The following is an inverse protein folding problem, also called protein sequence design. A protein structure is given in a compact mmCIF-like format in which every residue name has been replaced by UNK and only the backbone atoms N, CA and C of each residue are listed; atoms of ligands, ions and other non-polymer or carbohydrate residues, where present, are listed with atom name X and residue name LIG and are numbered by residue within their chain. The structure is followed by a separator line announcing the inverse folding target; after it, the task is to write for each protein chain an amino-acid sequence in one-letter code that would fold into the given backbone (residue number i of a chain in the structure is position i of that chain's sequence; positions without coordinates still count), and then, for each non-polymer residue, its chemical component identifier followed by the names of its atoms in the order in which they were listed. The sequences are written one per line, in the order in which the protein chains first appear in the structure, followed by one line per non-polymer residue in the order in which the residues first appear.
data_IF_170201567206
#
_entry.id   IF_170201567206
#
_cell.length_a   1.000
_cell.length_b   1.000
_cell.length_c   1.000
_cell.angle_alpha   90.00
_cell.angle_beta   90.00
_cell.angle_gamma   90.00
#
_symmetry.space_group_name_H-M   'P 1'
#
loop_
_entity.id
_entity.type
_entity.pdbx_description
1 polymer ?
#
# COMPACT_ATOMS: atom_id res chain seq x y z
N UNK A 1 21.46 30.20 20.39
CA UNK A 1 19.98 29.92 19.76
C UNK A 1 19.36 30.92 19.69
N UNK A 2 19.06 31.14 18.41
CA UNK A 2 18.06 32.35 18.46
C UNK A 2 16.73 31.88 19.30
N UNK A 3 16.43 32.85 20.79
CA UNK A 3 15.20 32.71 21.18
C UNK A 3 14.26 33.40 19.95
N UNK A 4 13.18 32.89 19.70
CA UNK A 4 11.95 33.47 18.96
C UNK A 4 11.55 34.58 19.93
N UNK A 5 11.08 35.84 19.71
CA UNK A 5 10.78 37.00 20.07
C UNK A 5 9.62 36.60 21.31
N UNK A 6 8.69 35.49 21.91
CA UNK A 6 7.60 35.04 22.53
C UNK A 6 6.32 36.30 21.96
N UNK A 7 6.58 37.59 22.45
CA UNK A 7 5.74 39.02 21.92
C UNK A 7 5.52 38.77 20.53
N UNK A 8 6.43 38.72 19.90
CA UNK A 8 6.20 38.83 18.01
C UNK A 8 5.54 37.29 17.66
N UNK A 9 5.78 36.44 17.76
CA UNK A 9 5.03 34.82 18.08
C UNK A 9 3.59 35.26 18.25
N UNK A 10 3.36 36.25 19.70
CA UNK A 10 1.76 35.96 19.77
C UNK A 10 1.07 36.91 19.33
N UNK A 11 1.73 37.88 18.79
CA UNK A 11 1.40 39.60 17.63
C UNK A 11 1.33 38.65 16.32
N UNK A 12 1.88 37.53 16.30
CA UNK A 12 1.33 36.68 14.89
C UNK A 12 -0.20 35.95 14.67
N UNK A 13 -0.42 35.10 15.88
CA UNK A 13 -1.45 34.89 15.99
C UNK A 13 -2.87 35.36 16.51
N UNK A 14 -2.41 36.86 16.60
CA UNK A 14 -3.19 37.73 16.82
C UNK A 14 -4.16 38.30 15.83
N UNK A 15 -5.73 37.82 15.46
CA UNK A 15 -6.70 38.42 14.29
C UNK A 15 -5.79 37.73 13.23
N UNK A 16 -5.32 38.49 12.45
CA UNK A 16 -5.32 38.71 10.88
C UNK A 16 -3.65 38.86 10.60
N UNK A 17 -3.12 39.36 11.62
CA UNK A 17 -1.63 39.83 11.67
C UNK A 17 -0.50 39.55 10.85
N UNK A 18 -0.80 37.77 11.42
CA UNK A 18 0.24 36.75 10.72
C UNK A 18 -0.29 36.02 9.27
N UNK A 19 -1.40 36.48 9.16
CA UNK A 19 -1.31 35.69 7.26
C UNK A 19 -0.91 37.03 6.34
N UNK A 20 0.70 36.93 6.55
CA UNK A 20 0.81 37.83 5.37
C UNK A 20 0.69 37.11 3.97
N UNK A 21 1.01 37.69 2.88
CA UNK A 21 1.09 37.02 1.49
C UNK A 21 2.59 36.01 1.72
N UNK A 22 3.47 36.09 2.40
CA UNK A 22 4.28 35.02 2.42
C UNK A 22 3.90 33.90 3.21
N UNK A 23 3.29 34.04 4.52
CA UNK A 23 2.46 33.23 4.69
C UNK A 23 1.21 32.28 4.27
N UNK A 24 0.99 33.10 3.35
CA UNK A 24 -0.22 32.49 2.73
C UNK A 24 0.41 31.35 1.27
N UNK A 25 1.37 32.05 1.08
CA UNK A 25 2.18 31.65 0.28
C UNK A 25 2.75 30.15 0.30
N UNK A 26 3.78 30.34 1.40
CA UNK A 26 4.20 29.53 2.46
C UNK A 26 3.41 28.01 2.51
N UNK A 27 1.56 28.23 3.09
CA UNK A 27 0.71 27.73 3.62
C UNK A 27 0.47 26.46 2.28
N UNK A 28 0.51 27.57 0.96
CA UNK A 28 -0.10 27.05 -0.39
C UNK A 28 0.68 25.83 -0.91
N UNK A 29 2.20 26.50 -0.55
CA UNK A 29 3.22 25.56 -1.22
C UNK A 29 3.23 24.09 0.20
N UNK A 30 2.81 23.87 0.94
CA UNK A 30 2.77 22.69 2.15
C UNK A 30 1.86 22.13 1.49
N UNK A 31 0.57 22.77 1.45
CA UNK A 31 -0.32 22.12 0.67
C UNK A 31 -0.56 21.71 -0.63
N UNK A 32 -0.28 22.24 -1.52
CA UNK A 32 0.50 21.42 -2.88
C UNK A 32 1.52 20.16 -2.58
N UNK A 33 2.10 20.25 -1.56
CA UNK A 33 3.27 19.00 -1.33
C UNK A 33 2.28 17.79 -0.60
N UNK A 34 1.59 18.29 0.14
CA UNK A 34 0.82 17.07 0.70
C UNK A 34 -0.22 16.10 -0.14
N UNK A 35 -0.76 17.42 -0.84
CA UNK A 35 -1.49 16.76 -1.81
C UNK A 35 -0.88 15.66 -2.65
N UNK A 36 0.51 16.00 -3.56
CA UNK A 36 1.23 15.58 -4.26
C UNK A 36 1.84 14.03 -3.43
N UNK A 37 1.95 14.45 -2.12
CA UNK A 37 2.08 13.32 -1.02
C UNK A 37 0.92 12.00 -1.50
N UNK A 38 0.05 12.52 -1.28
CA UNK A 38 -1.65 12.09 -1.01
C UNK A 38 -1.42 11.02 -2.32
N UNK A 39 -1.43 11.96 -3.62
CA UNK A 39 -1.47 11.42 -4.99
C UNK A 39 -0.65 10.14 -5.29
N UNK A 40 0.56 10.11 -4.89
CA UNK A 40 1.63 9.64 -4.93
C UNK A 40 1.25 8.32 -4.23
N UNK A 41 0.96 8.29 -2.92
CA UNK A 41 0.65 7.20 -2.08
C UNK A 41 -0.38 6.61 -2.83
N UNK A 42 -1.56 6.68 -3.12
CA UNK A 42 -2.52 6.47 -3.55
C UNK A 42 -2.21 5.44 -5.25
N UNK A 43 -1.12 6.61 -5.73
CA UNK A 43 -1.03 5.85 -7.25
C UNK A 43 -0.05 4.55 -6.97
N UNK A 44 0.63 4.48 -5.66
CA UNK A 44 1.92 3.23 -5.27
C UNK A 44 0.88 2.40 -4.39
N UNK A 45 0.13 2.72 -3.65
CA UNK A 45 -0.72 1.72 -2.82
C UNK A 45 -1.56 0.48 -4.31
N UNK A 46 -2.66 1.42 -5.28
CA UNK A 46 -3.42 1.15 -6.04
C UNK A 46 -1.80 0.00 -7.24
N UNK A 47 -0.67 0.69 -7.15
CA UNK A 47 0.18 -0.32 -8.01
C UNK A 47 0.90 -1.57 -6.79
N UNK A 48 1.21 -1.67 -5.60
CA UNK A 48 1.11 -2.73 -4.93
C UNK A 48 0.15 -3.27 -4.96
N UNK A 49 -0.86 -3.46 -4.98
CA UNK A 49 -2.28 -4.72 -5.34
C UNK A 49 -2.05 -4.93 -7.50
N UNK A 50 -1.00 -3.92 -7.63
CA UNK A 50 -0.84 -4.51 -9.32
C UNK A 50 0.25 -5.93 -8.92
N UNK A 51 1.39 -5.14 -8.01
CA UNK A 51 2.38 -6.17 -8.10
C UNK A 51 2.71 -7.37 -7.12
N UNK A 52 1.70 -7.02 -6.01
CA UNK A 52 1.40 -8.51 -5.59
C UNK A 52 0.72 -9.83 -6.17
N UNK A 53 -0.02 -9.01 -7.09
CA UNK A 53 -0.47 -10.52 -8.52
C UNK A 53 0.39 -11.07 -9.23
N UNK A 54 1.67 -9.81 -9.07
CA UNK A 54 3.32 -11.22 -9.86
C UNK A 54 4.14 -11.06 -8.98
N UNK A 55 3.40 -12.67 -8.79
CA UNK A 55 4.37 -13.12 -7.74
C UNK A 55 5.70 -14.09 -8.99
N UNK A 56 6.72 -14.76 -8.07
CA UNK A 56 7.31 -15.48 -8.57
C UNK A 56 6.93 -16.80 -9.13
N UNK A 57 6.38 -16.90 -10.32
CA UNK A 57 6.60 -18.31 -11.13
C UNK A 57 6.49 -18.00 -12.64
N UNK A 58 7.20 -16.45 -12.84
CA UNK A 58 7.09 -15.46 -14.17
C UNK A 58 8.07 -16.14 -14.72
N UNK A 59 9.07 -17.39 -14.58
CA UNK A 59 9.60 -18.18 -15.98
C UNK A 59 8.67 -18.65 -16.43
N UNK A 60 7.70 -18.33 -16.25
CA UNK A 60 6.49 -19.28 -16.96
C UNK A 60 5.37 -17.69 -17.56
N UNK A 61 5.08 -16.84 -17.29
CA UNK A 61 4.09 -15.86 -17.78
C UNK A 61 4.95 -14.58 -18.38
N UNK A 62 5.84 -15.57 -19.56
CA UNK A 62 5.26 -14.33 -20.94
C UNK A 62 3.93 -14.30 -21.14
N UNK A 63 3.54 -13.33 -21.80
CA UNK A 63 1.73 -12.95 -21.52
C UNK A 63 0.91 -14.12 -22.27
N UNK A 64 1.74 -15.30 -23.13
CA UNK A 64 1.31 -16.38 -23.51
C UNK A 64 0.97 -17.47 -22.30
N UNK A 65 1.12 -17.43 -21.09
CA UNK A 65 0.87 -19.01 -20.69
C UNK A 65 0.15 -18.29 -19.85
N UNK A 66 -1.22 -18.17 -19.76
CA UNK A 66 -2.40 -18.23 -19.17
C UNK A 66 -3.26 -19.38 -18.95
N UNK A 67 -1.87 -20.14 -18.35
CA UNK A 67 -2.65 -21.92 -18.17
C UNK A 67 -3.22 -21.89 -16.34
N UNK A 68 -4.38 -21.28 -16.22
CA UNK A 68 -4.78 -21.23 -15.28
C UNK A 68 -5.73 -22.62 -14.63
N UNK A 69 -4.39 -23.46 -14.09
CA UNK A 69 -4.94 -24.68 -13.45
C UNK A 69 -5.82 -24.24 -12.09
N UNK A 70 -7.17 -24.09 -12.42
CA UNK A 70 -8.28 -24.55 -11.31
C UNK A 70 -7.98 -25.35 -10.77
N UNK A 71 -7.45 -25.13 -9.13
CA UNK A 71 -7.24 -25.75 -8.49
C UNK A 71 -8.96 -26.38 -7.44
N UNK A 72 -9.12 -27.42 -7.85
CA UNK A 72 -10.70 -27.31 -6.70
C UNK A 72 -10.41 -26.89 -5.21
N UNK A 73 -11.47 -26.31 -4.72
CA UNK A 73 -10.93 -26.12 -3.15
C UNK A 73 -10.67 -27.00 -2.42
N UNK A 74 -11.53 -28.04 -2.24
CA UNK A 74 -11.79 -29.67 -2.06
C UNK A 74 -9.71 -30.43 -2.44
N UNK A 75 -9.06 -30.00 -3.05
CA UNK A 75 -8.49 -30.49 -3.56
C UNK A 75 -6.89 -29.43 -2.94
N UNK A 76 -7.65 -28.38 -2.50
CA UNK A 76 -6.28 -27.64 -2.45
C UNK A 76 -6.61 -27.82 -0.50
N UNK A 77 -7.32 -28.30 0.08
CA UNK A 77 -7.64 -28.26 1.38
C UNK A 77 -7.50 -29.58 1.64
N UNK A 78 -7.36 -30.94 0.93
CA UNK A 78 -6.49 -32.01 0.62
C UNK A 78 -5.38 -32.32 0.37
N UNK A 79 -4.99 -31.10 -0.18
CA UNK A 79 -3.02 -30.94 -0.44
C UNK A 79 -2.66 -30.69 0.72
N UNK A 80 -3.03 -29.69 1.07
CA UNK A 80 -2.71 -28.78 2.35
C UNK A 80 -3.06 -29.92 3.55
N UNK A 81 -3.51 -30.70 4.04
CA UNK A 81 -3.45 -31.86 5.32
C UNK A 81 -3.24 -32.69 4.82
N UNK A 82 -2.37 -33.31 3.35
CA UNK A 82 -1.85 -33.87 3.63
C UNK A 82 -0.57 -34.46 4.12
N UNK A 83 -0.15 -35.62 4.25
CA UNK A 83 1.28 -36.05 4.88
C UNK A 83 2.44 -35.59 4.21
N UNK A 84 2.31 -35.66 2.77
CA UNK A 84 3.15 -35.08 1.39
C UNK A 84 3.74 -34.13 1.48
N UNK A 85 5.05 -33.53 1.88
CA UNK A 85 5.44 -32.26 1.82
C UNK A 85 4.72 -31.22 0.46
N UNK A 86 5.17 -31.76 -0.56
CA UNK A 86 5.34 -31.56 -2.00
C UNK A 86 3.56 -31.05 -2.57
N UNK A 87 2.84 -32.12 -1.81
CA UNK A 87 1.03 -31.59 -1.85
C UNK A 87 1.15 -30.93 -1.09
N UNK A 88 1.20 -30.62 0.04
CA UNK A 88 1.16 -29.22 1.17
C UNK A 88 1.65 -28.33 0.05
N UNK A 89 3.00 -28.20 0.22
CA UNK A 89 3.60 -26.74 -0.71
C UNK A 89 2.24 -26.25 -1.76
N UNK A 90 2.07 -27.38 -2.86
CA UNK A 90 1.48 -26.68 -3.96
C UNK A 90 0.17 -26.71 -3.63
N UNK A 91 -0.88 -27.03 -2.67
CA UNK A 91 -1.85 -26.70 -1.49
C UNK A 91 -1.82 -25.28 -0.76
N UNK A 92 -0.91 -24.62 -0.19
CA UNK A 92 -0.44 -23.46 -0.02
C UNK A 92 -0.13 -22.54 -1.03
N UNK A 93 0.69 -22.75 -2.11
CA UNK A 93 0.94 -21.62 -3.19
C UNK A 93 -0.79 -21.65 -4.20
N UNK A 94 -1.31 -22.75 -4.05
CA UNK A 94 -2.84 -22.28 -4.94
C UNK A 94 -3.75 -21.83 -3.49
N UNK A 95 -3.61 -22.11 -2.55
CA UNK A 95 -4.52 -21.08 -1.24
C UNK A 95 -3.77 -19.63 -1.00
N UNK A 96 -2.17 -19.47 -1.72
CA UNK A 96 -1.57 -18.46 -1.44
C UNK A 96 -2.18 -17.69 -2.88
N UNK A 97 -1.92 -18.49 -4.51
CA UNK A 97 -3.03 -17.86 -5.30
C UNK A 97 -4.25 -17.07 -5.21
N UNK A 98 -4.73 -17.76 -4.90
CA UNK A 98 -6.29 -17.87 -4.38
C UNK A 98 -6.61 -16.90 -3.35
N UNK A 99 -5.80 -16.17 -2.52
CA UNK A 99 -6.19 -15.19 -1.58
C UNK A 99 -5.27 -13.64 -2.27
N UNK A 100 -4.14 -14.24 -2.71
CA UNK A 100 -3.49 -13.24 -2.78
C UNK A 100 -4.31 -12.69 -4.04
N UNK A 101 -5.55 -12.88 -4.93
CA UNK A 101 -6.42 -12.34 -6.03
C UNK A 101 -7.56 -11.68 -5.22
N UNK A 102 -7.62 -12.08 -3.71
CA UNK A 102 -8.51 -11.26 -3.70
C UNK A 102 -7.71 -10.58 -2.77
N UNK A 103 -8.21 -9.18 -3.10
CA UNK A 103 -7.72 -7.84 -3.39
C UNK A 103 -7.99 -6.89 -1.76
N UNK A 104 -7.65 -7.39 -0.89
CA UNK A 104 -7.04 -6.96 0.72
C UNK A 104 -6.63 -7.77 1.60
N UNK A 105 -5.06 -7.83 1.32
CA UNK A 105 -4.62 -8.68 2.51
C UNK A 105 -4.18 -7.71 3.49
N UNK A 106 -4.58 -8.34 4.82
CA UNK A 106 -5.27 -7.52 6.07
C UNK A 106 -4.14 -6.32 6.67
N UNK A 107 -4.36 -5.14 5.86
CA UNK A 107 -3.80 -4.13 6.69
C UNK A 107 -4.85 -3.50 7.80
N UNK A 108 -4.47 -4.52 8.84
CA UNK A 108 -4.96 -4.07 10.37
C UNK A 108 -3.99 -4.48 10.98
N UNK A 109 -2.72 -4.13 11.09
CA UNK A 109 -1.87 -4.23 12.37
C UNK A 109 -2.23 -3.10 13.16
N UNK A 110 -3.65 -3.05 14.13
CA UNK A 110 -3.65 -1.74 14.83
C UNK A 110 -4.10 -2.86 16.40
N UNK A 111 -2.93 -2.68 17.15
CA UNK A 111 -3.31 -2.75 18.41
C UNK A 111 -2.75 -1.40 19.03
#
# INVERSE_FOLDING_TARGET
MPTKNVVDERLSKFKNKGKDLAKLREKRISECVQLRKAQKNESFLKRRNITLSSLPDEEALSPENNVTVSFRIEDIIKNVNSDDRDAQTRGCQAARKLLSKSHDPPLKGET
#
